data_IF_728271086698
#
_entry.id   IF_728271086698
#
_cell.length_a   1.000
_cell.length_b   1.000
_cell.length_c   1.000
_cell.angle_alpha   90.00
_cell.angle_beta   90.00
_cell.angle_gamma   90.00
#
_symmetry.space_group_name_H-M   'P 1'
#
loop_
_entity.id
_entity.type
_entity.pdbx_description
1 polymer ?
#
# COMPACT_ATOMS: atom_id res chain seq x y z
N UNK A 1 -1.26 8.81 8.83
CA UNK A 1 -1.49 7.59 8.56
C UNK A 1 -2.54 7.38 8.82
N UNK A 2 -3.56 6.56 8.54
CA UNK A 2 -4.86 6.24 8.84
C UNK A 2 -4.99 4.62 8.88
N UNK A 3 -5.11 4.63 10.14
CA UNK A 3 -5.27 2.94 10.32
C UNK A 3 -6.81 2.65 10.45
N UNK A 4 -6.25 1.14 9.67
CA UNK A 4 -7.34 0.21 9.45
C UNK A 4 -8.75 1.26 8.41
N UNK A 5 -8.11 1.98 7.42
CA UNK A 5 -8.81 2.71 7.11
C UNK A 5 -9.80 2.15 5.75
N UNK A 6 -9.25 0.58 5.48
CA UNK A 6 -10.37 -0.08 4.86
C UNK A 6 -11.55 -0.55 5.62
N UNK A 7 -11.78 0.00 6.56
CA UNK A 7 -12.80 -0.53 7.64
C UNK A 7 -13.83 0.49 7.50
N UNK A 8 -13.60 1.65 7.06
CA UNK A 8 -14.69 3.03 7.36
C UNK A 8 -14.89 3.09 5.61
N UNK A 9 -15.96 3.48 5.56
CA UNK A 9 -16.48 4.08 4.31
C UNK A 9 -15.83 5.21 3.77
N UNK A 10 -15.01 4.78 2.23
CA UNK A 10 -14.32 6.12 2.08
C UNK A 10 -14.64 7.42 2.17
N UNK A 11 -15.93 7.80 1.86
CA UNK A 11 -16.75 8.94 1.87
C UNK A 11 -16.83 9.74 3.06
N UNK A 12 -16.27 9.13 3.97
CA UNK A 12 -16.61 9.56 5.57
C UNK A 12 -15.53 10.43 5.51
N UNK A 13 -14.34 10.37 5.37
CA UNK A 13 -13.18 10.87 5.29
C UNK A 13 -13.16 12.45 4.52
N UNK A 14 -13.90 12.62 3.57
CA UNK A 14 -14.37 13.99 3.44
C UNK A 14 -14.77 15.02 3.81
N UNK A 15 -15.43 14.35 5.29
CA UNK A 15 -15.88 14.88 6.44
C UNK A 15 -15.18 15.53 6.85
N UNK A 16 -13.47 14.79 7.49
CA UNK A 16 -12.50 14.92 8.35
C UNK A 16 -11.12 15.96 7.68
N UNK A 17 -10.94 14.90 6.45
CA UNK A 17 -9.47 15.41 6.04
C UNK A 17 -9.31 17.38 5.44
N UNK A 18 -10.32 17.68 4.72
CA UNK A 18 -10.31 19.12 5.02
C UNK A 18 -10.51 19.53 5.93
N UNK A 19 -10.58 19.69 6.90
CA UNK A 19 -10.54 20.51 8.30
C UNK A 19 -9.25 20.26 8.64
N UNK A 20 -8.96 19.25 8.79
CA UNK A 20 -6.82 19.17 9.13
C UNK A 20 -5.72 19.39 8.10
N UNK A 21 -6.63 19.55 7.18
CA UNK A 21 -5.88 20.40 5.75
C UNK A 21 -5.66 21.80 5.77
N UNK A 22 -6.81 22.78 6.13
CA UNK A 22 -7.07 23.98 6.46
C UNK A 22 -6.11 24.20 7.53
N UNK A 23 -5.52 23.68 8.34
CA UNK A 23 -4.57 23.87 9.83
C UNK A 23 -3.45 23.62 9.10
N UNK A 24 -3.41 22.27 8.26
CA UNK A 24 -1.79 21.84 8.19
C UNK A 24 -1.84 21.58 6.93
N UNK A 25 -1.64 22.70 6.02
CA UNK A 25 -2.24 22.57 4.13
C UNK A 25 -1.23 21.56 3.93
N UNK A 26 0.49 21.10 4.59
CA UNK A 26 1.15 20.39 4.22
C UNK A 26 1.08 19.18 5.07
N UNK A 27 0.10 18.85 4.88
CA UNK A 27 -0.51 17.21 5.67
C UNK A 27 -0.73 16.08 4.70
N UNK A 28 0.11 15.25 4.39
CA UNK A 28 -0.14 14.28 3.57
C UNK A 28 -0.48 12.82 4.76
N UNK A 29 -1.58 12.35 3.88
CA UNK A 29 -2.64 11.12 4.10
C UNK A 29 -2.67 10.16 3.64
N UNK A 30 -1.68 9.01 4.39
CA UNK A 30 -1.56 7.77 3.97
C UNK A 30 -2.69 6.95 4.69
N UNK A 31 -3.84 6.55 3.77
CA UNK A 31 -4.70 5.27 4.28
C UNK A 31 -3.93 3.61 4.60
N UNK A 32 -4.61 2.81 5.62
CA UNK A 32 -4.27 1.35 5.01
C UNK A 32 -5.30 1.10 5.05
N UNK A 33 -4.89 0.33 3.71
CA UNK A 33 -6.30 -0.56 3.20
C UNK A 33 -5.43 -1.96 2.45
N UNK A 34 -6.17 -2.77 2.94
CA UNK A 34 -5.59 -4.15 2.33
C UNK A 34 -5.89 -4.79 1.30
N UNK A 35 -7.30 -4.09 0.68
CA UNK A 35 -8.11 -4.61 -0.27
C UNK A 35 -8.97 -3.49 -1.11
N UNK A 36 -9.77 -4.21 -1.89
CA UNK A 36 -10.84 -3.32 -2.58
C UNK A 36 -10.18 -2.23 -3.83
N UNK A 37 -10.71 -1.77 -4.21
CA UNK A 37 -10.50 -0.83 -5.69
C UNK A 37 -9.87 0.61 -5.01
N UNK A 38 -8.67 0.39 -5.00
CA UNK A 38 -7.81 1.34 -4.62
C UNK A 38 -8.05 2.73 -5.34
N UNK A 39 -8.06 2.80 -6.67
CA UNK A 39 -8.23 4.42 -6.96
C UNK A 39 -9.24 4.85 -6.55
N UNK A 40 -10.58 3.96 -6.86
CA UNK A 40 -11.72 4.78 -6.47
C UNK A 40 -11.79 4.68 -4.74
N UNK A 41 -11.58 4.44 -4.06
CA UNK A 41 -10.90 4.68 -2.33
C UNK A 41 -10.22 5.95 -2.32
N UNK A 42 -9.41 6.25 -3.17
CA UNK A 42 -8.18 7.48 -2.96
C UNK A 42 -9.49 8.40 -3.62
N UNK A 43 -10.32 8.30 -4.38
CA UNK A 43 -10.91 9.66 -5.26
C UNK A 43 -11.90 10.17 -4.41
N UNK A 44 -12.57 8.78 -3.67
CA UNK A 44 -14.10 8.94 -2.83
C UNK A 44 -13.68 9.42 -1.53
N UNK A 45 -12.09 9.07 -0.92
CA UNK A 45 -11.61 9.86 0.51
C UNK A 45 -11.03 10.38 0.43
N UNK A 46 -10.08 11.15 -0.30
CA UNK A 46 -9.47 12.10 -0.34
C UNK A 46 -8.42 12.29 0.43
N UNK A 47 -7.38 11.01 0.41
CA UNK A 47 -6.42 10.58 0.95
C UNK A 47 -5.30 10.62 0.00
N UNK A 48 -4.03 11.09 0.32
CA UNK A 48 -2.95 11.06 -0.50
C UNK A 48 -2.28 9.81 -1.28
N UNK A 49 -2.44 8.82 -0.66
CA UNK A 49 -1.97 7.82 -0.98
C UNK A 49 -2.51 6.77 0.08
N UNK A 50 -2.12 5.09 -0.27
CA UNK A 50 -2.82 3.92 -0.05
C UNK A 50 -1.00 3.38 0.20
N UNK A 51 -1.70 2.17 1.76
CA UNK A 51 -0.20 0.68 1.78
C UNK A 51 -0.63 0.33 0.62
N UNK A 52 0.43 -0.48 -0.04
CA UNK A 52 0.83 -1.83 -0.80
C UNK A 52 0.77 -2.54 -1.13
N UNK A 53 -0.46 -3.07 -0.11
CA UNK A 53 -0.26 -4.99 0.08
C UNK A 53 -0.38 -5.83 -0.44
N UNK A 54 -0.83 -5.16 -1.58
CA UNK A 54 -0.83 -6.58 -2.81
C UNK A 54 0.39 -6.90 -3.61
N UNK A 55 1.13 -5.65 -3.54
CA UNK A 55 2.97 -5.75 -4.03
C UNK A 55 3.33 -6.36 -2.85
N UNK A 56 3.31 -6.05 -1.60
CA UNK A 56 3.71 -7.01 -0.53
C UNK A 56 4.05 -7.70 -0.74
N UNK A 57 3.03 -8.50 -0.65
CA UNK A 57 2.80 -10.05 -1.05
C UNK A 57 3.75 -10.85 -2.25
N UNK A 58 3.43 -10.16 -3.39
CA UNK A 58 4.02 -10.41 -4.32
C UNK A 58 5.31 -10.47 -4.41
N UNK A 59 5.99 -9.60 -3.65
CA UNK A 59 7.92 -9.63 -3.47
C UNK A 59 8.26 -10.71 -2.73
N UNK A 60 7.75 -11.11 -1.83
CA UNK A 60 8.25 -12.07 -0.89
C UNK A 60 7.76 -13.49 -1.33
N UNK A 61 6.02 -13.58 -1.79
CA UNK A 61 5.94 -15.06 -2.45
C UNK A 61 6.97 -15.10 -3.54
N UNK A 62 7.15 -14.42 -4.23
CA UNK A 62 8.41 -14.36 -5.85
C UNK A 62 9.51 -14.87 -5.16
N UNK A 63 10.15 -14.31 -4.38
CA UNK A 63 11.40 -14.59 -3.46
C UNK A 63 11.55 -16.33 -2.98
N UNK A 64 10.42 -16.72 -2.29
CA UNK A 64 10.28 -18.04 -1.88
C UNK A 64 10.12 -19.44 -2.26
N UNK A 65 9.57 -18.69 -3.58
CA UNK A 65 8.30 -19.84 -4.03
C UNK A 65 9.64 -20.05 -6.24
N UNK A 66 10.80 -18.85 -6.38
CA UNK A 66 10.98 -18.91 -7.38
C UNK A 66 10.13 -18.34 -8.77
N UNK A 67 8.67 -17.91 -8.32
CA UNK A 67 7.97 -18.00 -9.53
C UNK A 67 7.64 -16.48 -9.41
N UNK A 68 8.00 -15.50 -10.82
CA UNK A 68 7.98 -14.06 -10.69
C UNK A 68 6.44 -13.55 -11.40
N UNK A 69 5.69 -14.81 -11.96
CA UNK A 69 4.85 -14.86 -12.40
C UNK A 69 3.36 -13.42 -11.74
N UNK A 70 3.42 -13.75 -10.11
CA UNK A 70 2.37 -12.73 -9.58
C UNK A 70 3.20 -11.74 -9.11
N UNK A 71 4.38 -11.31 -9.43
CA UNK A 71 5.32 -10.34 -9.23
C UNK A 71 5.06 -9.01 -10.53
N UNK A 72 5.42 -9.97 -11.33
CA UNK A 72 4.80 -8.99 -13.13
C UNK A 72 3.44 -8.72 -12.81
N UNK A 73 2.66 -9.28 -12.16
CA UNK A 73 0.85 -8.96 -12.35
C UNK A 73 0.39 -8.03 -11.51
N UNK A 74 1.51 -7.86 -10.39
CA UNK A 74 0.81 -6.82 -9.14
C UNK A 74 1.92 -5.86 -9.57
N UNK A 75 2.92 -5.78 -10.04
CA UNK A 75 3.56 -4.73 -10.52
C UNK A 75 3.17 -4.00 -12.06
N UNK A 76 2.33 -4.33 -12.97
CA UNK A 76 1.46 -4.28 -14.08
C UNK A 76 0.66 -3.39 -13.32
N UNK A 77 -0.37 -4.16 -12.50
CA UNK A 77 -1.50 -3.20 -11.92
C UNK A 77 -0.89 -2.16 -10.52
N UNK A 78 0.07 -2.03 -9.83
CA UNK A 78 0.58 -1.08 -9.53
C UNK A 78 1.12 0.06 -10.50
N UNK A 79 1.48 0.12 -11.53
CA UNK A 79 1.87 0.95 -12.57
C UNK A 79 0.50 1.25 -12.81
N UNK A 80 -0.60 0.64 -13.01
CA UNK A 80 -1.85 1.47 -13.67
C UNK A 80 -2.01 2.04 -12.41
N UNK A 81 -2.05 1.80 -11.13
CA UNK A 81 -2.35 2.99 -10.29
C UNK A 81 -1.87 3.96 -9.95
N UNK A 82 -0.62 4.10 -10.62
CA UNK A 82 0.27 5.62 -10.66
C UNK A 82 -0.35 6.91 -11.98
N UNK A 83 -1.35 5.93 -12.47
CA UNK A 83 -2.06 6.91 -13.21
C UNK A 83 -3.11 7.94 -12.37
N UNK A 84 -3.31 7.47 -11.19
CA UNK A 84 -4.03 7.93 -10.22
C UNK A 84 -3.51 8.05 -8.48
N UNK A 85 -3.05 7.49 -7.60
CA UNK A 85 -2.17 7.97 -6.87
C UNK A 85 -0.55 7.45 -7.10
N UNK A 86 0.24 8.00 -5.97
CA UNK A 86 0.94 7.03 -5.94
C UNK A 86 0.88 6.07 -4.30
N UNK A 87 1.11 4.40 -4.33
CA UNK A 87 0.90 4.06 -3.23
C UNK A 87 1.95 3.66 -2.75
N UNK A 88 2.37 3.77 -1.05
CA UNK A 88 3.10 3.44 -0.04
C UNK A 88 3.69 1.71 -0.94
N UNK A 89 4.94 1.70 -1.08
CA UNK A 89 5.23 0.18 -0.94
C UNK A 89 5.96 -0.30 -0.27
N UNK A 90 5.98 -1.14 0.66
CA UNK A 90 7.12 -1.75 1.67
C UNK A 90 7.31 -2.91 1.71
N UNK A 91 8.22 -3.67 2.29
CA UNK A 91 8.82 -5.09 2.27
C UNK A 91 8.31 -5.60 3.68
N UNK A 92 8.29 -5.32 5.16
CA UNK A 92 7.23 -5.53 5.82
C UNK A 92 6.77 -4.26 6.76
N UNK A 93 5.48 -4.30 7.95
CA UNK A 93 5.46 -3.30 8.67
C UNK A 93 5.41 -4.07 10.31
N UNK A 94 4.33 -3.70 10.73
CA UNK A 94 4.56 -4.27 12.11
C UNK A 94 2.90 -5.28 12.11
N UNK A 95 2.44 -5.20 11.27
CA UNK A 95 1.35 -6.10 11.20
C UNK A 95 1.62 -7.98 10.75
N UNK A 96 2.85 -7.92 9.90
CA UNK A 96 3.49 -9.39 8.90
C UNK A 96 4.46 -9.57 9.40
N UNK A 97 4.64 -10.81 9.07
CA UNK A 97 5.75 -11.45 9.55
C UNK A 97 7.24 -11.26 8.40
N UNK A 98 8.10 -10.53 9.53
CA UNK A 98 9.32 -10.37 8.82
C UNK A 98 9.70 -10.77 7.83
N UNK A 99 10.23 -10.41 6.70
CA UNK A 99 10.63 -11.08 5.38
C UNK A 99 11.74 -11.89 5.47
N UNK A 100 12.85 -11.92 5.82
CA UNK A 100 14.12 -11.99 6.68
C UNK A 100 13.54 -13.60 6.97
N UNK A 101 12.51 -13.41 7.95
CA UNK A 101 11.66 -15.12 8.62
C UNK A 101 11.07 -15.91 7.67
N UNK A 102 10.62 -15.05 6.51
CA UNK A 102 9.70 -15.66 5.13
C UNK A 102 10.74 -16.10 4.05
N UNK A 103 11.74 -15.73 3.79
CA UNK A 103 12.59 -16.10 2.71
C UNK A 103 14.23 -16.19 2.80
N UNK A 104 14.31 -16.24 4.38
CA UNK A 104 15.68 -16.00 4.80
C UNK A 104 16.79 -14.74 4.24
N UNK A 105 17.53 -14.62 4.82
CA UNK A 105 18.85 -13.33 5.05
C UNK A 105 19.16 -13.32 3.99
N UNK A 106 19.63 -14.00 2.37
CA UNK A 106 19.80 -13.62 1.50
C UNK A 106 18.95 -13.08 0.39
N UNK A 107 17.44 -13.81 0.40
CA UNK A 107 16.24 -13.35 -0.28
C UNK A 107 16.00 -11.84 -0.02
N UNK A 108 16.01 -11.92 1.74
CA UNK A 108 15.59 -10.54 1.91
C UNK A 108 16.60 -9.53 1.72
N UNK A 109 18.26 -9.55 1.55
CA UNK A 109 18.69 -8.41 0.89
C UNK A 109 18.17 -8.20 -0.41
N UNK A 110 18.20 -9.20 -1.45
CA UNK A 110 17.39 -8.82 -2.73
C UNK A 110 15.64 -8.01 -2.53
N UNK A 111 15.01 -8.29 -1.61
CA UNK A 111 13.57 -7.53 -1.60
C UNK A 111 14.63 -6.39 -1.31
N UNK A 112 15.22 -5.55 -0.48
CA UNK A 112 15.63 -4.43 -0.04
C UNK A 112 16.23 -3.52 -0.72
N UNK A 113 17.03 -3.89 -1.88
CA UNK A 113 17.83 -3.19 -2.91
C UNK A 113 17.16 -2.22 -3.79
#
# INVERSE_FOLDING_TARGET
>A
RLDAAYAVPPRFWTRVLPRVRSRHPDAWFLGEVIHGDYPAIVAESGMDSLTQYELWKAIWSSLESGNFYELDWSLKRHDAFLDHFIPQTFIGNHDVTRIVSKVGAPMARIAAL
#
